data_IF_191482421807
#
_entry.id   IF_191482421807
#
_cell.length_a   1.000
_cell.length_b   1.000
_cell.length_c   1.000
_cell.angle_alpha   90.00
_cell.angle_beta   90.00
_cell.angle_gamma   90.00
#
_symmetry.space_group_name_H-M   'P 1'
#
loop_
_entity.id
_entity.type
_entity.pdbx_description
1 polymer ?
#
# COMPACT_ATOMS: atom_id res chain seq x y z
N UNK A 1 19.04 23.04 -25.00
CA UNK A 1 18.18 22.17 -25.09
C UNK A 1 16.99 22.57 -25.45
N UNK A 2 15.98 21.42 -26.10
CA UNK A 2 14.63 21.53 -26.92
C UNK A 2 13.76 21.93 -25.63
N UNK A 3 13.80 21.54 -24.76
CA UNK A 3 12.53 22.46 -23.73
C UNK A 3 13.12 22.62 -22.34
N UNK A 4 13.42 23.37 -22.16
CA UNK A 4 14.14 23.98 -20.67
C UNK A 4 13.52 23.84 -19.30
N UNK A 5 11.61 23.51 -19.40
CA UNK A 5 10.88 22.99 -18.56
C UNK A 5 10.64 21.51 -18.52
N UNK A 6 11.63 20.98 -18.77
CA UNK A 6 11.28 19.37 -19.13
C UNK A 6 11.07 19.44 -17.35
N UNK A 7 10.13 18.74 -17.31
CA UNK A 7 10.35 17.84 -15.43
C UNK A 7 10.32 15.89 -16.11
N UNK A 8 11.38 15.39 -15.63
CA UNK A 8 11.94 14.34 -16.00
C UNK A 8 12.08 13.45 -15.13
N UNK A 9 11.29 12.48 -14.73
CA UNK A 9 11.35 11.60 -13.47
C UNK A 9 11.89 10.15 -13.85
N UNK A 10 12.95 9.58 -13.72
CA UNK A 10 13.69 8.17 -13.46
C UNK A 10 13.20 7.79 -12.37
N UNK A 11 12.57 6.50 -12.52
CA UNK A 11 12.30 5.24 -11.45
C UNK A 11 13.12 4.39 -11.55
N UNK A 12 13.73 3.94 -10.49
CA UNK A 12 14.83 2.81 -10.52
C UNK A 12 15.00 2.02 -9.22
N UNK A 13 15.90 0.63 -9.58
CA UNK A 13 15.48 0.32 -8.05
C UNK A 13 16.34 0.91 -7.25
N UNK A 14 17.76 1.10 -7.49
CA UNK A 14 18.31 1.44 -6.29
C UNK A 14 18.40 2.88 -6.12
N UNK A 15 18.01 3.98 -7.81
CA UNK A 15 19.12 4.79 -7.80
C UNK A 15 19.90 5.39 -8.72
N UNK A 16 20.33 6.54 -9.36
CA UNK A 16 21.15 6.39 -10.35
C UNK A 16 22.80 6.67 -9.99
N UNK A 17 22.84 6.47 -8.85
CA UNK A 17 24.59 5.90 -8.13
C UNK A 17 24.23 5.35 -6.77
N UNK A 18 25.46 5.33 -6.54
CA UNK A 18 25.70 4.60 -5.22
C UNK A 18 26.10 2.84 -5.91
N UNK A 19 26.44 2.06 -5.11
CA UNK A 19 27.02 0.44 -5.42
C UNK A 19 26.23 -0.24 -5.97
N UNK A 20 24.85 -0.48 -5.81
CA UNK A 20 23.92 -0.96 -6.50
C UNK A 20 23.09 -0.24 -7.82
N UNK A 21 23.59 0.80 -8.07
CA UNK A 21 22.28 1.30 -8.90
C UNK A 21 22.22 0.95 -10.78
N UNK A 22 23.14 -0.42 -10.85
CA UNK A 22 23.29 -1.51 -11.32
C UNK A 22 22.42 -2.83 -11.08
N UNK A 23 22.21 -2.70 -9.90
CA UNK A 23 21.67 -4.25 -9.37
C UNK A 23 20.14 -4.21 -10.00
N UNK A 24 19.30 -5.34 -10.48
CA UNK A 24 18.56 -5.56 -10.69
C UNK A 24 17.54 -6.06 -9.47
N UNK A 25 16.72 -5.74 -9.40
CA UNK A 25 15.20 -5.54 -7.98
C UNK A 25 14.14 -5.83 -8.30
N UNK A 26 12.91 -6.19 -7.99
CA UNK A 26 11.68 -6.26 -8.07
C UNK A 26 11.16 -5.58 -6.38
N UNK A 27 10.51 -5.20 -6.28
CA UNK A 27 9.25 -5.28 -4.83
C UNK A 27 9.90 -5.85 -3.58
N UNK A 28 9.93 -7.00 -3.58
CA UNK A 28 10.24 -8.21 -2.70
C UNK A 28 11.79 -7.36 -2.37
N UNK A 29 13.10 -7.53 -3.06
CA UNK A 29 14.00 -7.24 -3.30
C UNK A 29 14.21 -6.01 -2.54
N UNK A 30 13.19 -5.01 -2.44
CA UNK A 30 13.81 -3.71 -1.98
C UNK A 30 12.84 -4.15 -0.68
N UNK A 31 11.62 -4.58 -0.32
CA UNK A 31 11.31 -4.49 0.77
C UNK A 31 12.14 -5.44 1.85
N UNK A 32 12.76 -5.95 1.48
CA UNK A 32 13.85 -7.16 2.44
C UNK A 32 15.15 -6.14 2.40
N UNK A 33 15.61 -5.93 1.32
CA UNK A 33 17.20 -4.57 1.41
C UNK A 33 16.79 -3.15 2.47
N UNK A 34 15.99 -3.08 2.71
CA UNK A 34 15.49 -1.95 3.55
C UNK A 34 14.63 -2.28 5.07
N UNK A 35 15.03 -3.67 5.28
CA UNK A 35 14.18 -4.01 6.43
C UNK A 35 12.43 -3.85 6.65
N UNK A 36 11.76 -3.75 5.69
CA UNK A 36 10.31 -3.54 5.59
C UNK A 36 9.71 -5.34 5.34
N UNK A 37 9.93 -5.53 5.08
CA UNK A 37 9.67 -7.02 4.91
C UNK A 37 9.96 -7.52 6.78
N UNK A 38 10.88 -7.49 7.08
CA UNK A 38 10.92 -7.96 8.35
C UNK A 38 9.99 -6.96 9.39
N UNK A 39 9.59 -5.95 9.50
CA UNK A 39 8.14 -5.32 9.95
C UNK A 39 7.43 -5.43 9.45
N UNK A 40 6.71 -6.18 8.41
CA UNK A 40 5.34 -6.48 7.49
C UNK A 40 5.02 -7.80 8.15
N UNK A 41 6.05 -8.10 8.46
CA UNK A 41 6.05 -10.04 9.09
C UNK A 41 5.40 -9.98 10.41
N UNK A 42 4.54 -11.02 10.71
CA UNK A 42 3.78 -11.24 11.98
C UNK A 42 4.81 -11.73 13.07
N UNK A 43 5.06 -10.90 14.46
CA UNK A 43 5.95 -10.59 15.34
C UNK A 43 6.50 -12.18 16.05
N UNK A 44 7.34 -12.74 15.98
CA UNK A 44 8.13 -13.93 16.41
C UNK A 44 8.21 -14.65 15.26
N UNK A 45 7.67 -14.03 13.82
CA UNK A 45 7.88 -14.81 12.75
C UNK A 45 8.77 -15.16 11.29
N UNK A 46 9.05 -15.87 10.89
CA UNK A 46 9.81 -15.74 10.03
C UNK A 46 9.41 -14.81 8.75
N UNK A 47 10.15 -14.00 8.75
CA UNK A 47 9.89 -13.20 6.59
C UNK A 47 9.10 -14.27 5.86
N UNK A 48 8.24 -13.60 5.47
CA UNK A 48 7.12 -14.20 4.32
C UNK A 48 7.18 -13.55 3.29
N UNK A 49 6.77 -13.93 2.08
CA UNK A 49 6.36 -13.28 0.84
C UNK A 49 5.10 -13.09 1.04
N UNK A 50 5.28 -11.00 1.16
CA UNK A 50 4.04 -10.41 1.09
C UNK A 50 3.36 -10.38 0.23
N UNK A 51 2.23 -9.91 0.43
CA UNK A 51 0.91 -10.38 -0.94
C UNK A 51 1.00 -8.77 -1.52
N UNK A 52 1.26 -7.84 -0.71
CA UNK A 52 1.11 -6.25 -1.32
C UNK A 52 2.70 -5.89 -1.28
N UNK A 53 2.78 -5.01 -2.87
CA UNK A 53 3.41 -4.46 -3.52
C UNK A 53 4.53 -3.36 -2.58
N UNK A 54 4.32 -2.97 -1.69
CA UNK A 54 4.20 -1.44 -0.76
C UNK A 54 5.86 -0.82 -1.55
N UNK A 55 6.80 -1.66 -1.78
CA UNK A 55 7.91 -0.54 -2.74
C UNK A 55 7.35 -0.02 -4.11
N UNK A 56 6.54 -0.72 -4.83
CA UNK A 56 6.28 -0.79 -6.09
C UNK A 56 5.02 0.69 -6.20
N UNK A 57 3.93 -0.03 -5.42
CA UNK A 57 2.67 0.73 -5.06
C UNK A 57 3.41 2.48 -3.96
N UNK A 58 4.40 2.62 -3.33
CA UNK A 58 4.61 3.67 -2.19
C UNK A 58 5.49 4.61 -3.24
N UNK A 59 6.46 3.58 -4.18
CA UNK A 59 7.32 4.34 -5.39
C UNK A 59 6.15 5.58 -6.35
N UNK A 60 5.10 5.00 -6.62
CA UNK A 60 4.26 5.21 -7.42
C UNK A 60 3.83 6.65 -6.94
N UNK A 61 3.17 6.97 -5.76
CA UNK A 61 2.51 7.70 -5.16
C UNK A 61 4.01 8.91 -4.83
N UNK A 62 4.71 8.25 -4.57
CA UNK A 62 5.63 9.02 -4.58
C UNK A 62 6.05 10.20 -5.82
N UNK A 63 6.35 8.98 -7.17
CA UNK A 63 6.62 10.16 -8.07
C UNK A 63 5.75 11.04 -8.64
N UNK A 64 4.42 10.66 -8.13
CA UNK A 64 3.48 11.62 -8.74
C UNK A 64 3.20 12.89 -7.48
N UNK A 65 3.54 12.46 -6.75
CA UNK A 65 3.74 14.32 -5.60
C UNK A 65 4.63 15.01 -6.23
N UNK A 66 6.34 14.26 -6.33
CA UNK A 66 7.19 14.81 -7.06
C UNK A 66 7.38 15.50 -8.27
N UNK A 67 6.80 15.00 -9.17
CA UNK A 67 5.87 15.28 -10.64
C UNK A 67 5.36 16.75 -10.38
N UNK A 68 4.05 17.08 -9.54
CA UNK A 68 3.38 17.62 -9.00
C UNK A 68 3.94 19.06 -8.87
N UNK A 69 4.73 18.68 -7.65
CA UNK A 69 5.83 19.58 -6.96
C UNK A 69 6.69 20.61 -8.29
N UNK A 70 7.26 19.26 -9.13
CA UNK A 70 8.22 19.59 -9.88
C UNK A 70 7.67 20.57 -11.08
N UNK A 71 6.40 20.16 -11.71
CA UNK A 71 5.60 21.32 -12.60
C UNK A 71 4.95 22.25 -12.08
N UNK A 72 4.82 22.07 -11.06
CA UNK A 72 4.72 24.04 -10.66
C UNK A 72 5.62 24.49 -10.57
N UNK A 73 6.87 23.80 -9.86
CA UNK A 73 8.29 24.93 -9.47
C UNK A 73 8.65 25.27 -11.44
N UNK A 74 8.32 24.28 -12.15
CA UNK A 74 8.83 24.83 -13.34
C UNK A 74 7.67 25.68 -14.59
N UNK A 75 6.21 25.63 -13.86
CA UNK A 75 5.73 26.37 -14.23
C UNK A 75 5.94 28.28 -13.74
N UNK A 76 6.30 28.26 -12.52
CA UNK A 76 6.33 29.46 -11.79
C UNK A 76 8.21 30.13 -12.20
N UNK A 77 9.13 28.89 -12.11
CA UNK A 77 10.41 29.35 -12.20
C UNK A 77 10.74 29.49 -13.17
N UNK A 78 10.42 28.77 -14.57
CA UNK A 78 10.55 28.35 -16.12
C UNK A 78 11.50 27.29 -16.42
N UNK A 79 12.26 26.69 -15.14
CA UNK A 79 12.87 25.63 -15.34
C UNK A 79 12.25 24.72 -14.96
N UNK A 80 12.95 23.29 -15.75
CA UNK A 80 12.68 21.96 -15.24
C UNK A 80 13.38 21.05 -14.32
N UNK A 81 13.07 20.27 -13.96
CA UNK A 81 13.72 19.25 -12.89
C UNK A 81 14.09 17.57 -13.27
N UNK A 82 15.35 17.64 -12.95
CA UNK A 82 15.43 16.23 -13.09
C UNK A 82 14.85 15.45 -11.22
N UNK A 83 14.43 14.06 -11.82
CA UNK A 83 13.91 13.30 -10.40
C UNK A 83 14.58 12.44 -10.65
N UNK A 84 15.81 11.61 -9.70
CA UNK A 84 15.77 10.58 -9.11
C UNK A 84 15.01 9.89 -8.15
N UNK A 85 14.27 8.87 -8.28
CA UNK A 85 13.68 7.69 -7.59
C UNK A 85 13.69 6.60 -7.29
N UNK A 86 14.75 6.38 -6.56
CA UNK A 86 14.68 4.64 -6.31
C UNK A 86 13.55 4.43 -5.63
N UNK A 87 13.61 2.98 -5.98
CA UNK A 87 12.11 2.46 -4.75
C UNK A 87 12.75 1.69 -3.64
N UNK A 88 13.87 1.75 -3.37
CA UNK A 88 14.76 0.96 -2.41
C UNK A 88 14.33 2.41 -1.29
N UNK A 89 15.13 3.62 -1.58
CA UNK A 89 14.59 4.68 -1.16
C UNK A 89 13.06 5.04 -0.48
N UNK A 90 11.77 4.77 -1.58
CA UNK A 90 10.66 4.88 -1.16
C UNK A 90 10.39 3.91 0.17
N UNK A 91 11.53 2.63 0.03
CA UNK A 91 10.89 1.38 0.69
C UNK A 91 10.78 2.25 2.21
N UNK A 92 12.77 2.62 2.33
CA UNK A 92 12.96 2.52 3.27
C UNK A 92 12.39 3.76 4.42
N UNK A 93 11.89 4.98 3.49
CA UNK A 93 11.04 5.91 4.07
C UNK A 93 9.93 5.78 4.46
N UNK A 94 9.26 4.12 4.14
CA UNK A 94 8.04 3.71 5.02
C UNK A 94 8.53 3.48 6.41
N UNK A 95 9.48 3.40 6.72
CA UNK A 95 10.10 2.78 8.09
C UNK A 95 10.24 4.44 9.10
N UNK A 96 10.11 5.48 8.53
CA UNK A 96 10.40 7.03 8.49
C UNK A 96 9.17 6.81 10.16
N UNK A 97 8.37 6.56 10.48
CA UNK A 97 7.27 6.98 11.67
C UNK A 97 7.66 6.11 12.95
N UNK A 98 7.91 4.36 12.60
CA UNK A 98 8.35 3.33 13.03
C UNK A 98 9.95 3.52 13.80
N UNK A 99 10.72 3.78 13.15
CA UNK A 99 12.39 3.46 12.93
C UNK A 99 12.78 4.70 12.57
N UNK A 100 12.75 5.72 12.57
CA UNK A 100 12.99 6.98 11.54
C UNK A 100 14.85 7.71 12.68
N UNK A 101 14.06 7.79 14.04
CA UNK A 101 14.96 7.71 14.64
C UNK A 101 15.74 6.72 15.41
N UNK A 102 16.98 6.28 15.32
CA UNK A 102 17.55 5.71 16.16
C UNK A 102 19.06 6.27 17.17
N UNK A 103 19.01 5.61 18.55
CA UNK A 103 20.38 6.49 19.19
C UNK A 103 21.39 5.19 18.97
N UNK A 104 22.88 5.57 18.37
CA UNK A 104 23.46 4.48 18.70
C UNK A 104 23.62 3.80 19.84
N UNK A 105 23.71 2.97 19.94
CA UNK A 105 24.32 1.26 20.78
C UNK A 105 22.56 1.37 21.95
N UNK A 106 21.32 1.72 21.10
CA UNK A 106 20.14 1.24 21.44
C UNK A 106 19.54 -0.02 20.46
N UNK A 107 19.73 -1.16 21.16
CA UNK A 107 19.32 -2.40 20.20
C UNK A 107 17.82 -1.74 19.88
N UNK A 108 17.44 -2.65 18.66
CA UNK A 108 16.16 -2.29 18.03
C UNK A 108 15.09 -2.89 18.91
N UNK A 109 14.66 -1.91 20.40
CA UNK A 109 13.29 -2.31 21.00
C UNK A 109 12.53 -2.25 20.27
N UNK A 110 12.41 -3.63 19.73
CA UNK A 110 11.02 -4.41 19.32
C UNK A 110 9.42 -4.06 20.46
N UNK A 111 8.71 -3.19 19.96
CA UNK A 111 7.87 -2.82 20.71
C UNK A 111 7.15 -3.74 20.82
N UNK A 112 6.84 -3.96 22.22
CA UNK A 112 5.51 -5.51 22.33
C UNK A 112 4.13 -4.69 22.41
N UNK A 113 3.34 -5.22 21.81
CA UNK A 113 1.98 -5.06 21.58
C UNK A 113 1.21 -4.64 22.63
N UNK A 114 0.92 -3.18 23.00
CA UNK A 114 -0.21 -2.91 23.85
C UNK A 114 -1.58 -3.97 23.36
N UNK A 115 -2.50 -4.29 24.91
CA UNK A 115 -3.57 -4.89 24.91
C UNK A 115 -4.28 -4.12 23.84
N UNK A 116 -4.57 -2.70 24.41
CA UNK A 116 -5.47 -1.77 23.76
C UNK A 116 -5.18 -1.47 22.18
N UNK A 117 -4.21 -2.22 21.55
CA UNK A 117 -3.92 -1.95 20.31
C UNK A 117 -3.21 -3.17 19.87
N UNK A 118 -4.27 -4.02 19.20
CA UNK A 118 -3.61 -5.20 18.64
C UNK A 118 -5.00 -6.12 18.02
N UNK A 119 -4.52 -7.32 17.37
CA UNK A 119 -5.82 -8.09 16.64
C UNK A 119 -5.65 -9.26 17.76
N UNK A 120 -7.05 -9.56 17.51
CA UNK A 120 -7.75 -10.29 18.32
C UNK A 120 -8.43 -11.61 17.53
N UNK A 121 -8.67 -12.67 17.81
CA UNK A 121 -9.48 -14.24 17.22
C UNK A 121 -10.49 -14.01 18.32
N UNK A 122 -11.75 -14.45 17.19
CA UNK A 122 -12.84 -14.40 17.68
C UNK A 122 -13.63 -15.85 17.87
N UNK A 123 -14.63 -16.21 18.17
CA UNK A 123 -15.47 -17.15 18.36
C UNK A 123 -15.72 -17.88 16.75
N UNK A 124 -15.89 -17.13 15.68
CA UNK A 124 -15.91 -17.67 14.88
C UNK A 124 -14.99 -17.67 14.05
N UNK A 125 -13.61 -18.27 14.43
CA UNK A 125 -12.25 -17.96 13.55
C UNK A 125 -12.04 -17.18 12.93
N UNK A 126 -13.21 -16.08 13.41
CA UNK A 126 -12.58 -14.44 12.27
C UNK A 126 -11.36 -13.44 12.83
N UNK A 127 -11.10 -12.37 13.05
CA UNK A 127 -10.27 -11.49 14.11
C UNK A 127 -10.94 -10.03 14.10
N UNK A 128 -10.38 -9.44 14.81
CA UNK A 128 -10.85 -8.13 14.93
C UNK A 128 -9.83 -7.30 15.45
N UNK A 129 -9.43 -6.20 14.91
CA UNK A 129 -8.57 -5.23 15.33
C UNK A 129 -9.03 -4.07 15.88
N UNK A 130 -8.54 -3.90 17.15
CA UNK A 130 -8.42 -3.10 18.45
C UNK A 130 -7.62 -1.95 18.33
N UNK A 131 -8.29 -0.77 18.06
CA UNK A 131 -7.33 0.69 18.56
C UNK A 131 -7.08 1.52 19.06
N UNK A 132 -8.07 0.61 20.10
CA UNK A 132 -8.13 1.75 21.53
C UNK A 132 -6.41 2.18 22.01
N UNK A 133 -6.46 3.16 21.44
CA UNK A 133 -5.30 3.56 21.89
C UNK A 133 -5.22 5.56 22.81
N UNK A 134 -6.36 5.97 22.45
CA UNK A 134 -6.41 7.12 23.56
C UNK A 134 -7.11 6.36 24.74
N UNK A 135 -6.59 7.30 26.04
CA UNK A 135 -6.99 6.69 27.12
C UNK A 135 -8.55 6.60 27.31
N UNK A 136 -9.35 7.78 26.51
CA UNK A 136 -10.35 7.39 26.82
C UNK A 136 -11.16 6.53 26.30
N UNK A 137 -10.67 5.93 25.14
CA UNK A 137 -11.10 4.61 24.23
C UNK A 137 -10.78 3.36 25.36
N UNK A 138 -9.27 3.06 26.06
CA UNK A 138 -9.21 2.04 26.28
C UNK A 138 -9.97 1.80 28.21
N UNK A 139 -10.15 2.53 28.54
CA UNK A 139 -11.25 3.05 29.39
C UNK A 139 -12.29 2.20 29.89
N UNK A 140 -13.36 2.92 28.16
CA UNK A 140 -14.50 2.40 28.47
C UNK A 140 -14.48 1.12 27.55
N UNK A 141 -13.02 0.26 26.70
CA UNK A 141 -13.05 -0.83 26.25
C UNK A 141 -13.23 -2.13 27.63
N UNK A 142 -12.04 -1.52 28.41
CA UNK A 142 -11.89 -2.37 29.20
C UNK A 142 -13.38 -2.39 30.34
N UNK A 143 -13.96 -1.22 30.85
CA UNK A 143 -15.17 -0.88 31.40
C UNK A 143 -16.49 -1.71 31.05
N UNK A 144 -16.56 -1.21 29.65
CA UNK A 144 -17.21 -2.26 29.32
C UNK A 144 -17.46 -4.34 29.34
N UNK A 145 -16.03 -4.15 29.10
CA UNK A 145 -15.94 -5.47 29.59
C UNK A 145 -15.88 -6.26 30.74
N UNK A 146 -15.93 -4.97 32.04
CA UNK A 146 -16.46 -5.80 33.20
C UNK A 146 -15.09 -5.80 34.26
N UNK A 147 -13.67 -4.88 33.32
CA UNK A 147 -12.53 -4.82 34.08
C UNK A 147 -11.66 -3.39 33.74
N UNK A 148 -12.33 -2.24 34.87
CA UNK A 148 -12.22 -1.11 34.39
C UNK A 148 -10.40 -0.79 34.87
N UNK A 149 -10.24 -1.46 36.46
CA UNK A 149 -9.05 -1.41 37.12
C UNK A 149 -8.02 -2.34 35.73
N UNK A 150 -8.25 -3.05 34.71
CA UNK A 150 -7.00 -2.96 33.91
C UNK A 150 -6.75 -1.91 32.75
N UNK A 151 -7.81 -0.73 32.83
CA UNK A 151 -7.65 0.41 31.49
C UNK A 151 -6.14 1.14 31.36
N UNK A 152 -5.76 1.44 32.55
CA UNK A 152 -4.13 2.00 32.19
C UNK A 152 -2.85 0.74 31.82
N UNK A 153 -3.43 -0.32 32.27
CA UNK A 153 -2.66 -1.90 32.13
C UNK A 153 -2.83 -1.86 30.15
N UNK A 154 -3.86 -1.94 30.38
CA UNK A 154 -4.07 -2.13 28.58
C UNK A 154 -3.23 -1.36 27.54
N UNK A 155 -3.10 0.17 28.00
CA UNK A 155 -2.34 0.99 27.35
C UNK A 155 -0.04 0.43 27.47
N UNK A 156 -0.34 -0.27 28.40
CA UNK A 156 1.51 -0.87 28.53
C UNK A 156 1.62 -1.52 27.57
N UNK A 157 3.26 -1.58 26.72
CA UNK A 157 3.33 -2.47 26.32
C UNK A 157 3.47 -3.78 27.00
N UNK A 158 3.36 -4.82 26.58
CA UNK A 158 4.13 -6.01 26.61
C UNK A 158 2.95 -6.37 28.28
N UNK A 159 2.01 -5.93 28.74
CA UNK A 159 1.15 -6.52 29.63
C UNK A 159 0.62 -7.51 29.45
N UNK A 160 1.21 -8.82 30.23
CA UNK A 160 0.31 -10.21 30.37
C UNK A 160 -1.11 -10.29 30.47
N UNK A 161 -1.63 -9.73 31.51
CA UNK A 161 -2.97 -9.52 31.92
C UNK A 161 -3.82 -8.78 30.94
N UNK A 162 -3.77 -7.88 31.01
CA UNK A 162 -4.40 -6.96 30.00
C UNK A 162 -4.98 -7.77 28.69
N UNK A 163 -3.87 -8.56 28.26
CA UNK A 163 -3.36 -8.89 26.93
C UNK A 163 -4.70 -10.18 27.29
N UNK A 164 -4.11 -11.44 28.16
CA UNK A 164 -4.99 -12.55 28.40
C UNK A 164 -6.31 -12.04 28.17
N UNK A 165 -7.04 -11.21 29.17
CA UNK A 165 -7.98 -10.65 29.71
C UNK A 165 -8.85 -10.54 28.43
N UNK A 166 -8.24 -9.29 27.36
CA UNK A 166 -9.16 -9.39 25.94
C UNK A 166 -9.06 -10.20 25.22
N UNK A 167 -7.44 -11.18 24.97
CA UNK A 167 -8.08 -12.22 24.05
C UNK A 167 -8.97 -13.31 24.54
N UNK A 168 -9.40 -13.40 25.86
CA UNK A 168 -10.70 -14.36 26.32
C UNK A 168 -11.66 -13.70 26.21
N UNK A 169 -11.96 -12.37 26.81
CA UNK A 169 -13.16 -12.01 26.45
C UNK A 169 -14.15 -11.70 24.77
N UNK A 170 -12.59 -11.67 24.17
CA UNK A 170 -12.95 -11.40 22.37
C UNK A 170 -13.32 -12.54 21.61
N UNK A 171 -12.63 -13.73 22.27
CA UNK A 171 -12.52 -15.38 22.15
C UNK A 171 -13.94 -15.58 22.11
N UNK A 172 -14.55 -14.88 23.36
CA UNK A 172 -16.13 -15.40 23.76
C UNK A 172 -17.28 -14.95 22.69
N UNK A 173 -17.04 -14.20 21.70
CA UNK A 173 -18.44 -13.60 20.63
C UNK A 173 -17.52 -13.38 19.29
N UNK A 174 -18.92 -13.80 18.83
CA UNK A 174 -18.17 -13.61 16.79
C UNK A 174 -17.66 -12.14 16.64
N UNK A 175 -16.84 -11.67 15.38
CA UNK A 175 -16.14 -10.57 15.08
C UNK A 175 -17.62 -10.05 14.94
N UNK A 176 -18.46 -10.22 13.79
CA UNK A 176 -19.71 -9.45 13.85
C UNK A 176 -20.86 -8.59 15.09
N UNK A 177 -20.65 -9.58 16.10
CA UNK A 177 -20.91 -9.12 17.26
C UNK A 177 -20.28 -8.26 18.26
N UNK A 178 -18.95 -8.39 18.15
CA UNK A 178 -18.17 -7.65 18.91
C UNK A 178 -17.92 -6.35 18.28
N UNK A 179 -17.82 -5.83 17.14
CA UNK A 179 -17.60 -4.68 16.22
C UNK A 179 -19.35 -4.18 16.75
N UNK A 180 -20.25 -4.74 16.59
CA UNK A 180 -21.58 -4.24 16.37
C UNK A 180 -21.84 -3.27 18.09
N UNK A 181 -20.96 -3.98 18.91
CA UNK A 181 -21.79 -4.22 20.58
C UNK A 181 -20.28 -2.68 21.19
N UNK A 182 -18.94 -2.75 20.45
CA UNK A 182 -17.96 -1.85 20.94
C UNK A 182 -17.58 -0.84 19.87
N UNK A 183 -18.39 -0.67 18.66
CA UNK A 183 -18.14 0.97 17.62
C UNK A 183 -19.31 1.33 18.26
N UNK A 184 -20.45 1.57 19.31
CA UNK A 184 -21.07 2.80 19.35
C UNK A 184 -20.66 3.47 20.45
N UNK A 185 -19.97 2.47 21.58
CA UNK A 185 -19.22 3.65 22.33
C UNK A 185 -17.43 4.18 22.24
N UNK A 186 -17.78 4.42 20.92
CA UNK A 186 -16.28 5.53 20.69
C UNK A 186 -14.97 4.56 20.64
N UNK A 187 -15.16 3.42 20.52
CA UNK A 187 -14.08 2.15 20.89
C UNK A 187 -13.91 1.94 19.50
N UNK A 188 -12.47 2.25 18.74
CA UNK A 188 -11.84 2.21 17.75
C UNK A 188 -11.91 0.43 17.09
N UNK A 189 -12.69 -0.11 16.97
CA UNK A 189 -12.66 -1.47 16.76
C UNK A 189 -12.96 -1.32 15.18
N UNK A 190 -12.81 -2.71 14.14
CA UNK A 190 -12.71 -3.31 13.47
C UNK A 190 -12.74 -4.77 12.74
N UNK A 191 -13.54 -5.24 12.09
CA UNK A 191 -13.14 -6.19 11.79
C UNK A 191 -12.09 -6.58 10.80
N UNK A 192 -11.04 -7.70 10.32
CA UNK A 192 -9.85 -7.93 9.60
C UNK A 192 -10.51 -8.42 8.39
N UNK A 193 -10.73 -8.04 7.33
CA UNK A 193 -11.43 -8.22 6.26
C UNK A 193 -10.20 -8.87 5.21
N UNK A 194 -10.47 -9.85 4.86
CA UNK A 194 -10.14 -10.04 3.14
C UNK A 194 -10.26 -8.90 2.30
N UNK A 195 -9.35 -8.91 1.09
CA UNK A 195 -9.46 -8.43 0.19
C UNK A 195 -10.73 -8.31 -0.77
N UNK A 196 -10.92 -9.28 -0.83
CA UNK A 196 -12.05 -9.89 -1.56
C UNK A 196 -13.53 -8.85 -0.78
N UNK A 197 -13.95 -9.24 0.18
CA UNK A 197 -14.52 -8.79 1.69
C UNK A 197 -14.42 -7.21 1.25
N UNK A 198 -13.15 -6.15 1.50
CA UNK A 198 -12.87 -5.00 1.08
C UNK A 198 -14.03 -4.45 0.00
N UNK A 199 -13.64 -4.74 -1.00
CA UNK A 199 -14.67 -4.98 -2.20
C UNK A 199 -16.16 -4.54 -1.74
N UNK A 200 -16.87 -5.15 -0.97
CA UNK A 200 -17.69 -5.28 -0.42
C UNK A 200 -18.20 -4.21 0.56
N UNK A 201 -17.37 -3.39 0.82
CA UNK A 201 -17.29 -2.57 1.95
C UNK A 201 -18.21 -1.20 1.73
N UNK A 202 -19.79 -1.20 2.09
CA UNK A 202 -20.40 0.27 2.36
C UNK A 202 -19.55 1.35 2.21
N UNK A 203 -18.48 1.69 3.08
CA UNK A 203 -17.74 3.13 3.31
C UNK A 203 -16.96 3.04 1.80
N UNK A 204 -16.30 2.20 1.58
CA UNK A 204 -15.46 2.03 0.37
C UNK A 204 -16.23 2.42 -0.84
N UNK A 205 -17.40 1.93 -1.00
CA UNK A 205 -18.37 2.18 -2.35
C UNK A 205 -18.49 3.08 -1.99
N UNK A 206 -19.50 3.91 -0.85
CA UNK A 206 -20.25 5.35 -0.92
C UNK A 206 -18.67 6.30 -1.45
N UNK A 207 -17.25 5.86 -0.84
CA UNK A 207 -16.04 7.01 -1.24
C UNK A 207 -16.06 6.84 -2.77
N UNK A 208 -16.22 6.27 -3.76
CA UNK A 208 -15.96 6.05 -5.12
C UNK A 208 -14.73 5.07 -5.31
N UNK A 209 -14.25 4.44 -3.64
CA UNK A 209 -12.63 4.09 -4.12
C UNK A 209 -12.90 2.76 -4.56
N UNK A 210 -14.14 1.89 -4.74
CA UNK A 210 -14.51 0.96 -5.24
C UNK A 210 -15.35 1.49 -6.39
N UNK A 211 -14.90 0.98 -7.62
CA UNK A 211 -15.75 1.44 -8.72
C UNK A 211 -15.97 0.16 -9.91
N UNK A 212 -16.97 0.16 -10.89
CA UNK A 212 -17.07 -0.54 -11.55
C UNK A 212 -16.85 0.23 -13.32
N UNK A 213 -16.25 -0.72 -14.12
CA UNK A 213 -16.17 0.08 -15.31
C UNK A 213 -16.53 -1.09 -16.36
N UNK A 214 -17.05 -0.58 -17.58
CA UNK A 214 -17.22 -1.91 -18.41
C UNK A 214 -16.04 -2.13 -19.58
N UNK A 215 -15.52 -3.39 -19.35
CA UNK A 215 -14.61 -3.52 -20.28
C UNK A 215 -15.24 -4.13 -21.74
N UNK A 216 -14.83 -3.91 -22.90
CA UNK A 216 -15.47 -4.31 -24.21
C UNK A 216 -15.26 -5.78 -24.61
N UNK A 217 -14.21 -6.14 -24.26
CA UNK A 217 -13.76 -7.61 -24.00
C UNK A 217 -13.97 -8.68 -23.48
N UNK A 218 -14.07 -8.23 -22.11
CA UNK A 218 -14.14 -8.86 -20.57
C UNK A 218 -15.57 -8.53 -19.78
N UNK A 219 -16.03 -7.24 -19.91
CA UNK A 219 -17.58 -7.14 -19.30
C UNK A 219 -17.07 -6.11 -18.23
N UNK A 220 -18.41 -6.64 -17.39
CA UNK A 220 -17.68 -5.64 -15.94
C UNK A 220 -17.11 -6.21 -15.21
N UNK A 221 -15.48 -4.70 -14.76
CA UNK A 221 -14.42 -4.71 -14.02
C UNK A 221 -14.63 -3.65 -12.94
N UNK A 222 -14.50 -4.62 -11.74
CA UNK A 222 -14.54 -4.18 -10.37
C UNK A 222 -12.48 -4.02 -10.29
N UNK A 223 -12.66 -2.60 -10.01
CA UNK A 223 -11.37 -1.89 -10.08
C UNK A 223 -11.35 -1.00 -8.47
N UNK A 224 -9.98 -0.77 -7.99
CA UNK A 224 -9.85 0.15 -7.18
C UNK A 224 -9.56 1.51 -7.73
N UNK A 225 -10.53 2.49 -7.16
CA UNK A 225 -9.85 3.89 -7.48
C UNK A 225 -9.23 4.35 -6.58
N UNK A 226 -7.36 4.79 -6.65
CA UNK A 226 -6.57 4.94 -5.49
C UNK A 226 -6.94 6.16 -5.24
N UNK A 227 -7.37 7.15 -6.13
CA UNK A 227 -7.46 8.71 -6.20
C UNK A 227 -9.13 9.19 -6.12
N UNK A 228 -10.01 8.31 -5.58
CA UNK A 228 -11.00 8.56 -5.49
C UNK A 228 -11.52 10.03 -4.66
N UNK A 229 -10.46 10.78 -3.75
CA UNK A 229 -11.24 11.45 -3.13
C UNK A 229 -10.90 13.29 -4.12
N UNK A 230 -10.16 13.23 -5.22
CA UNK A 230 -9.73 13.74 -6.76
C UNK A 230 -11.04 14.04 -7.21
N UNK A 231 -12.01 12.90 -7.06
CA UNK A 231 -13.12 13.21 -8.08
C UNK A 231 -13.39 11.50 -9.14
N UNK A 232 -14.09 11.00 -9.02
CA UNK A 232 -14.10 9.69 -10.11
C UNK A 232 -14.00 10.21 -11.40
N UNK A 233 -12.70 9.79 -11.99
CA UNK A 233 -12.12 10.00 -13.55
C UNK A 233 -12.91 9.06 -13.90
N UNK A 234 -13.39 9.21 -15.49
CA UNK A 234 -14.04 8.81 -16.43
C UNK A 234 -12.93 7.67 -16.53
N UNK A 235 -12.59 6.73 -16.27
CA UNK A 235 -11.59 5.53 -16.85
C UNK A 235 -12.21 5.08 -17.85
N UNK A 236 -11.40 5.31 -18.85
CA UNK A 236 -11.62 4.50 -20.52
C UNK A 236 -10.96 3.22 -19.92
N UNK A 237 -11.70 1.75 -20.50
CA UNK A 237 -11.05 0.78 -19.95
C UNK A 237 -9.44 0.49 -20.97
N UNK A 238 -8.90 -0.55 -20.58
CA UNK A 238 -7.24 -0.41 -21.07
C UNK A 238 -7.67 -0.65 -22.61
N UNK A 239 -6.73 -0.34 -23.34
CA UNK A 239 -6.99 -0.58 -24.88
C UNK A 239 -6.13 -2.29 -25.42
N UNK A 240 -7.00 -2.45 -26.18
CA UNK A 240 -6.27 -3.68 -26.67
C UNK A 240 -4.82 -3.38 -27.17
N UNK A 241 -4.21 -4.64 -26.61
CA UNK A 241 -2.21 -4.56 -27.66
C UNK A 241 -2.38 -4.07 -28.50
N UNK A 242 -1.56 -2.74 -28.80
CA UNK A 242 -1.62 -2.87 -30.29
C UNK A 242 -2.37 -1.93 -30.91
N UNK A 243 -3.78 -1.43 -30.53
CA UNK A 243 -4.73 -0.66 -30.95
C UNK A 243 -4.42 1.02 -31.74
N UNK A 244 -3.34 1.11 -31.14
CA UNK A 244 -3.12 2.38 -31.67
C UNK A 244 -1.30 2.46 -32.33
N UNK A 245 -1.09 1.03 -32.64
CA UNK A 245 0.32 1.01 -33.45
C UNK A 245 0.46 1.85 -34.91
N UNK A 246 -0.93 1.09 -35.71
CA UNK A 246 -0.79 1.96 -37.01
C UNK A 246 -0.96 3.05 -37.03
N UNK A 247 -1.92 3.90 -36.31
CA UNK A 247 -1.70 5.65 -36.27
C UNK A 247 -0.50 5.78 -36.14
N UNK A 248 0.21 5.74 -34.93
CA UNK A 248 1.58 5.89 -34.82
C UNK A 248 2.68 5.59 -35.24
N UNK A 249 2.36 4.43 -36.23
CA UNK A 249 3.73 4.36 -37.26
C UNK A 249 3.17 5.55 -38.91
N UNK A 250 1.95 5.57 -38.64
CA UNK A 250 1.29 6.35 -39.85
C UNK A 250 1.83 7.64 -39.30
N UNK A 251 1.80 8.06 -38.67
CA UNK A 251 2.43 9.98 -38.11
C UNK A 251 3.93 9.94 -38.55
N UNK A 252 4.51 8.60 -37.77
CA UNK A 252 6.23 8.79 -37.65
C UNK A 252 6.27 8.37 -39.29
N UNK A 253 5.72 8.65 -40.69
CA UNK A 253 6.03 8.33 -41.86
C UNK A 253 6.53 7.26 -42.58
N UNK A 254 5.69 6.20 -41.92
CA UNK A 254 5.73 4.78 -42.30
C UNK A 254 4.83 4.20 -43.29
N UNK A 255 5.29 3.71 -44.37
CA UNK A 255 3.82 3.50 -45.53
C UNK A 255 3.11 1.99 -44.87
N UNK A 256 2.17 1.86 -45.93
CA UNK A 256 1.33 0.41 -45.20
C UNK A 256 2.23 -0.73 -45.11
N UNK A 257 3.25 -1.18 -46.44
CA UNK A 257 4.28 -1.94 -46.52
C UNK A 257 5.19 -2.66 -45.14
N UNK A 258 6.01 -0.78 -44.47
CA UNK A 258 6.35 -1.29 -43.48
C UNK A 258 5.82 -1.49 -42.23
N UNK A 259 4.40 -0.91 -42.02
CA UNK A 259 3.77 -1.34 -40.99
C UNK A 259 3.39 -2.96 -40.59
N UNK A 260 3.06 -3.73 -42.05
CA UNK A 260 2.65 -4.90 -42.21
C UNK A 260 4.38 -5.40 -41.77
N UNK A 261 5.81 -5.10 -42.39
CA UNK A 261 6.71 -5.62 -42.35
C UNK A 261 6.63 -5.72 -40.76
N UNK A 262 6.51 -4.16 -40.24
CA UNK A 262 6.88 -4.64 -38.32
C UNK A 262 6.02 -5.56 -37.58
N UNK A 263 4.52 -5.41 -37.95
CA UNK A 263 3.60 -6.73 -37.57
C UNK A 263 4.11 -8.46 -37.23
N UNK A 264 4.93 -8.47 -38.69
CA UNK A 264 5.31 -10.13 -38.45
C UNK A 264 6.17 -10.08 -38.12
N UNK A 265 7.22 -9.44 -37.08
CA UNK A 265 8.28 -9.21 -36.33
C UNK A 265 9.74 -10.19 -36.69
N UNK A 266 10.55 -9.95 -36.49
CA UNK A 266 11.40 -11.20 -36.36
C UNK A 266 11.21 -12.62 -36.39
N UNK A 267 11.36 -13.63 -37.35
CA UNK A 267 10.84 -15.25 -37.34
C UNK A 267 11.78 -15.26 -35.84
N UNK A 268 10.90 -15.51 -35.02
CA UNK A 268 11.62 -15.97 -33.78
C UNK A 268 12.39 -17.10 -33.99
N UNK A 269 13.39 -17.66 -33.70
CA UNK A 269 14.79 -18.59 -34.12
C UNK A 269 13.93 -19.67 -33.35
N UNK A 270 13.66 -20.97 -33.80
CA UNK A 270 13.09 -21.91 -32.89
C UNK A 270 14.14 -22.29 -31.90
N UNK A 271 15.62 -21.69 -31.80
CA UNK A 271 16.68 -21.89 -31.20
C UNK A 271 16.68 -21.40 -29.75
N UNK A 272 15.71 -20.42 -29.28
CA UNK A 272 15.64 -19.71 -27.93
C UNK A 272 14.39 -20.46 -27.15
N UNK A 273 14.77 -21.96 -26.90
CA UNK A 273 14.06 -22.00 -25.12
C UNK A 273 14.81 -21.85 -24.35
#
# INVERSE_FOLDING_TARGET
>A
GLNQRLVYCAISGFGQDGPDRLRPGYDLIFQAATGLLQTTSPRGAEPGLPETFVADAGTGLAAGFAIAAALRKAAVEGAGTYIDLAMQDVAFSMLAVSHGTQRPGSGQAVRAPRASYNVYPTADGRHIAIGAARPASCRALFTHLGRADLAERGMVPGDAEAAAFLAEALAAKTAAETVAELRPLDIEVSLVRSPAEAFHDPQLKARGTVMTSEHPAAGPLRQINAFAASGSPDLAPAPEIGRDTDEILAELGYDKADRAALRRGPRRSPDLR
#
